data_IF_297153307724
#
_entry.id   IF_297153307724
#
_cell.length_a   1.000
_cell.length_b   1.000
_cell.length_c   1.000
_cell.angle_alpha   90.00
_cell.angle_beta   90.00
_cell.angle_gamma   90.00
#
_symmetry.space_group_name_H-M   'P 1'
#
loop_
_entity.id
_entity.type
_entity.pdbx_description
1 polymer ?
#
# COMPACT_ATOMS: atom_id res chain seq x y z
N UNK A 1 4.33 15.51 -21.01
CA UNK A 1 3.85 14.38 -21.65
C UNK A 1 4.06 13.41 -20.67
N UNK A 2 3.35 12.56 -19.93
CA UNK A 2 3.44 11.06 -19.45
C UNK A 2 4.06 10.36 -20.26
N UNK A 3 5.95 9.99 -20.29
CA UNK A 3 6.19 8.89 -20.70
C UNK A 3 5.46 7.73 -20.35
N UNK A 4 5.28 6.89 -21.15
CA UNK A 4 4.81 5.65 -20.93
C UNK A 4 4.46 4.65 -20.13
N UNK A 5 5.85 4.66 -18.89
CA UNK A 5 6.41 3.96 -17.92
C UNK A 5 5.79 3.96 -16.89
N UNK A 6 5.10 5.33 -16.22
CA UNK A 6 4.04 4.95 -15.43
C UNK A 6 3.19 4.09 -15.07
N UNK A 7 3.11 3.84 -13.70
CA UNK A 7 1.68 2.71 -13.43
C UNK A 7 0.19 3.28 -13.92
N UNK A 8 -0.34 2.71 -14.08
CA UNK A 8 -1.62 2.75 -15.30
C UNK A 8 -2.72 3.29 -14.11
N UNK A 9 -3.51 4.78 -14.24
CA UNK A 9 -4.65 4.69 -13.17
C UNK A 9 -6.15 4.12 -13.61
N UNK A 10 -5.72 3.61 -12.69
CA UNK A 10 -7.42 2.89 -13.02
C UNK A 10 -8.56 3.39 -12.18
N UNK A 11 -9.84 3.40 -12.68
CA UNK A 11 -11.02 4.17 -11.71
C UNK A 11 -12.09 2.67 -12.22
N UNK A 12 -12.96 2.64 -11.55
CA UNK A 12 -14.21 1.72 -11.96
C UNK A 12 -15.75 2.85 -11.91
N UNK A 13 -15.79 3.26 -13.22
CA UNK A 13 -17.03 3.37 -13.17
C UNK A 13 -18.20 3.31 -13.13
N UNK A 14 -18.29 1.80 -13.56
CA UNK A 14 -19.84 0.87 -13.36
C UNK A 14 -19.63 0.21 -12.39
N UNK A 15 -20.48 -0.10 -11.57
CA UNK A 15 -20.20 -1.20 -10.45
C UNK A 15 -20.42 -2.51 -10.51
N UNK A 16 -21.33 -3.00 -11.94
CA UNK A 16 -21.49 -4.13 -12.20
C UNK A 16 -19.70 -4.58 -12.71
N UNK A 17 -19.08 -3.97 -13.92
CA UNK A 17 -17.99 -3.97 -13.91
C UNK A 17 -16.95 -3.71 -13.36
N UNK A 18 -16.80 -3.51 -12.41
CA UNK A 18 -16.27 -3.46 -10.95
C UNK A 18 -16.06 -5.08 -10.45
N UNK A 19 -17.24 -5.05 -10.22
CA UNK A 19 -17.44 -6.31 -9.71
C UNK A 19 -16.95 -7.64 -10.41
N UNK A 20 -17.12 -7.49 -11.49
CA UNK A 20 -16.27 -8.69 -12.71
C UNK A 20 -15.06 -8.55 -12.63
N UNK A 21 -14.39 -7.11 -12.66
CA UNK A 21 -13.02 -7.29 -12.61
C UNK A 21 -12.15 -7.92 -11.42
N UNK A 22 -13.27 -7.02 -10.16
CA UNK A 22 -12.67 -7.65 -9.11
C UNK A 22 -12.73 -9.24 -8.91
N UNK A 23 -13.64 -9.50 -9.19
CA UNK A 23 -14.25 -11.26 -9.00
C UNK A 23 -13.12 -12.09 -10.17
N UNK A 24 -12.85 -11.35 -11.52
CA UNK A 24 -12.17 -11.92 -12.44
C UNK A 24 -10.11 -11.61 -11.39
N UNK A 25 -9.73 -10.94 -10.96
CA UNK A 25 -8.57 -10.62 -10.48
C UNK A 25 -8.63 -11.70 -9.55
N UNK A 26 -9.66 -11.51 -8.97
CA UNK A 26 -9.13 -12.81 -7.20
C UNK A 26 -9.24 -13.96 -7.81
N UNK A 27 -9.84 -14.53 -9.12
CA UNK A 27 -9.52 -15.78 -9.45
C UNK A 27 -8.26 -15.85 -9.77
N UNK A 28 -7.96 -14.89 -10.99
CA UNK A 28 -6.20 -14.95 -11.08
C UNK A 28 -5.32 -15.56 -10.09
N UNK A 29 -5.42 -14.56 -9.10
CA UNK A 29 -4.97 -14.96 -7.93
C UNK A 29 -4.88 -16.20 -7.34
N UNK A 30 -6.36 -16.93 -7.19
CA UNK A 30 -6.43 -18.49 -7.05
C UNK A 30 -5.28 -19.23 -7.94
N UNK A 31 -5.80 -18.95 -8.86
CA UNK A 31 -5.17 -19.80 -9.94
C UNK A 31 -3.90 -19.77 -10.17
N UNK A 32 -2.96 -18.54 -10.03
CA UNK A 32 -1.72 -18.54 -10.66
C UNK A 32 -0.60 -17.97 -9.20
N UNK A 33 -1.26 -18.07 -8.18
CA UNK A 33 -0.43 -17.78 -6.65
C UNK A 33 -0.51 -15.68 -6.64
N UNK A 34 0.28 -16.04 -5.61
CA UNK A 34 1.51 -14.66 -5.40
C UNK A 34 2.54 -15.14 -4.74
N UNK A 35 3.41 -13.99 -4.62
CA UNK A 35 4.52 -14.20 -3.57
C UNK A 35 3.65 -14.53 -2.38
N UNK A 36 4.18 -15.75 -1.79
CA UNK A 36 3.63 -16.14 0.11
C UNK A 36 2.88 -16.86 -0.54
N UNK A 37 1.87 -16.69 -1.14
CA UNK A 37 0.96 -17.83 -1.50
C UNK A 37 1.21 -18.80 -2.81
N UNK A 38 1.55 -19.74 -2.33
CA UNK A 38 1.15 -20.96 -3.08
C UNK A 38 0.14 -21.74 -3.57
N UNK A 39 -0.08 -21.25 -4.44
CA UNK A 39 -1.59 -21.98 -4.91
C UNK A 39 -1.34 -24.05 -5.98
N UNK A 40 -0.03 -24.23 -6.40
CA UNK A 40 0.22 -25.13 -7.31
C UNK A 40 0.16 -26.41 -6.90
N UNK A 41 -0.34 -26.91 -5.59
CA UNK A 41 -0.17 -27.82 -4.94
C UNK A 41 -1.63 -27.65 -4.44
N UNK A 42 -2.69 -26.84 -4.71
CA UNK A 42 -4.00 -27.22 -4.40
C UNK A 42 -5.10 -27.73 -5.43
N UNK A 43 -5.67 -28.23 -4.78
CA UNK A 43 -6.45 -29.32 -6.21
C UNK A 43 -7.91 -28.48 -6.15
N UNK A 44 -8.46 -28.31 -7.46
CA UNK A 44 -9.23 -27.29 -8.07
C UNK A 44 -10.34 -26.73 -7.24
N UNK A 45 -11.07 -27.33 -6.32
CA UNK A 45 -11.90 -27.72 -5.08
C UNK A 45 -11.44 -26.45 -4.10
N UNK A 46 -9.86 -26.87 -3.66
CA UNK A 46 -9.63 -26.47 -2.48
C UNK A 46 -9.02 -24.78 -3.22
N UNK A 47 -9.16 -24.06 -4.95
CA UNK A 47 -8.76 -23.16 -5.55
C UNK A 47 -10.21 -22.42 -5.57
N UNK A 48 -11.61 -23.14 -5.50
CA UNK A 48 -12.70 -22.45 -5.64
C UNK A 48 -13.22 -22.36 -4.62
N UNK A 49 -12.79 -23.10 -3.05
CA UNK A 49 -12.95 -22.60 -1.44
C UNK A 49 -12.35 -21.36 -1.55
N UNK A 50 -10.49 -21.40 -1.42
CA UNK A 50 -9.85 -20.11 -1.43
C UNK A 50 -10.53 -18.53 -2.14
N UNK A 51 -11.21 -18.94 -3.73
CA UNK A 51 -11.69 -18.29 -4.41
C UNK A 51 -13.07 -17.61 -3.79
N UNK A 52 -14.16 -18.27 -3.18
CA UNK A 52 -15.22 -18.24 -2.13
C UNK A 52 -14.24 -17.31 -1.02
N UNK A 53 -13.27 -17.57 -0.08
CA UNK A 53 -12.77 -17.25 0.74
C UNK A 53 -12.65 -15.95 0.73
N UNK A 54 -11.76 -15.62 -0.31
CA UNK A 54 -11.26 -13.91 -0.38
C UNK A 54 -12.62 -13.14 -1.06
N UNK A 55 -13.57 -13.29 -1.74
CA UNK A 55 -14.46 -12.70 -2.30
C UNK A 55 -15.93 -12.91 -1.82
N UNK A 56 -16.42 -13.66 -0.88
CA UNK A 56 -17.36 -13.68 -0.18
C UNK A 56 -17.18 -13.17 1.30
N UNK A 57 -17.75 -11.73 1.61
CA UNK A 57 -18.30 -11.24 3.33
C UNK A 57 -19.02 -12.36 3.82
N UNK A 58 -19.59 -12.78 3.66
CA UNK A 58 -20.51 -13.95 3.93
C UNK A 58 -20.52 -15.05 4.31
N UNK A 59 -19.20 -15.83 3.65
CA UNK A 59 -18.76 -17.14 4.28
C UNK A 59 -19.17 -17.77 6.01
N UNK A 60 -19.26 -18.23 5.89
CA UNK A 60 -20.06 -19.91 7.43
C UNK A 60 -18.45 -20.08 7.61
N UNK A 61 -18.62 -20.63 9.23
CA UNK A 61 -17.52 -20.77 9.82
C UNK A 61 -17.31 -22.27 9.48
N UNK A 62 -18.51 -23.32 9.18
CA UNK A 62 -18.90 -24.65 8.72
C UNK A 62 -17.82 -24.56 7.40
N UNK A 63 -18.54 -23.91 6.25
CA UNK A 63 -17.71 -23.45 4.67
C UNK A 63 -15.98 -23.02 5.21
N UNK A 64 -15.58 -22.72 6.22
CA UNK A 64 -14.00 -21.99 6.31
C UNK A 64 -13.32 -23.72 6.92
N UNK A 65 -14.03 -24.63 7.57
CA UNK A 65 -13.33 -25.48 8.03
C UNK A 65 -12.50 -25.98 6.83
N UNK A 66 -12.62 -26.86 5.84
CA UNK A 66 -11.81 -27.36 4.81
C UNK A 66 -10.48 -26.55 4.54
N UNK A 67 -10.57 -25.02 4.16
CA UNK A 67 -9.66 -24.40 4.30
C UNK A 67 -8.77 -24.27 5.32
N UNK A 68 -8.97 -24.50 6.58
CA UNK A 68 -8.30 -24.29 8.06
C UNK A 68 -7.46 -25.31 7.58
N UNK A 69 -7.68 -26.57 7.80
CA UNK A 69 -6.61 -27.98 7.54
C UNK A 69 -5.89 -28.06 6.56
N UNK A 70 -6.40 -27.33 5.48
CA UNK A 70 -5.63 -27.28 4.24
C UNK A 70 -4.65 -26.11 3.98
N UNK A 71 -4.67 -25.03 3.98
CA UNK A 71 -4.54 -23.68 3.95
C UNK A 71 -3.93 -22.72 4.95
N UNK A 72 -4.86 -22.55 5.87
CA UNK A 72 -4.67 -22.00 6.79
C UNK A 72 -3.64 -21.75 8.33
N UNK A 73 -3.52 -23.12 8.37
CA UNK A 73 -2.46 -23.97 9.26
C UNK A 73 -1.01 -23.13 9.06
N UNK A 74 -0.75 -22.70 7.99
CA UNK A 74 1.03 -22.31 7.23
C UNK A 74 0.52 -20.81 7.73
N UNK A 75 0.93 -20.13 8.48
CA UNK A 75 0.68 -18.94 9.54
C UNK A 75 1.30 -17.91 8.47
N UNK A 76 2.08 -17.53 7.46
CA UNK A 76 2.77 -16.39 6.63
C UNK A 76 1.80 -16.76 5.61
N UNK A 77 1.10 -17.98 5.26
CA UNK A 77 -0.12 -18.21 3.67
C UNK A 77 -0.94 -17.42 4.30
N UNK A 78 -1.65 -17.56 5.82
CA UNK A 78 -2.77 -17.23 6.73
C UNK A 78 -2.86 -15.87 6.71
N UNK A 79 -1.91 -15.07 7.19
CA UNK A 79 -1.86 -13.64 7.04
C UNK A 79 -2.30 -13.04 5.82
N UNK A 80 -1.39 -13.29 4.66
CA UNK A 80 -1.56 -12.76 3.28
C UNK A 80 -3.30 -13.62 2.71
N UNK A 81 -3.66 -14.43 3.19
CA UNK A 81 -4.68 -14.39 2.68
C UNK A 81 -5.93 -13.63 2.93
N UNK A 82 -5.84 -13.57 4.64
CA UNK A 82 -6.51 -12.58 5.46
C UNK A 82 -6.38 -11.35 4.95
N UNK A 83 -5.45 -10.95 4.66
CA UNK A 83 -4.87 -9.41 3.67
C UNK A 83 -6.12 -9.31 2.40
N UNK A 84 -5.91 -10.22 1.79
CA UNK A 84 -6.29 -10.42 0.52
C UNK A 84 -8.31 -10.74 0.78
N UNK A 85 -8.78 -11.27 1.72
CA UNK A 85 -10.13 -10.96 2.31
C UNK A 85 -10.44 -9.76 2.33
N UNK A 86 -9.51 -9.13 3.45
CA UNK A 86 -10.06 -7.97 3.30
C UNK A 86 -10.05 -6.60 2.08
N UNK A 87 -9.39 -7.02 1.28
CA UNK A 87 -8.64 -6.25 0.49
C UNK A 87 -10.16 -6.62 -0.43
N UNK A 88 -10.59 -7.74 -0.93
CA UNK A 88 -11.43 -8.12 -1.52
C UNK A 88 -13.20 -7.90 -1.04
N UNK A 89 -13.39 -8.88 0.10
CA UNK A 89 -14.77 -9.46 0.60
C UNK A 89 -14.91 -8.25 1.22
N UNK A 90 -14.00 -7.61 1.87
CA UNK A 90 -13.86 -5.96 3.08
C UNK A 90 -14.09 -5.13 1.84
N UNK A 91 -14.04 -5.04 0.71
CA UNK A 91 -14.25 -3.74 0.22
C UNK A 91 -13.13 -2.91 -0.02
N UNK A 92 -12.40 -2.66 0.28
CA UNK A 92 -11.29 -1.94 0.37
C UNK A 92 -10.67 -1.62 -1.41
N UNK A 93 -10.42 -2.54 -2.19
CA UNK A 93 -10.27 -2.51 -3.44
C UNK A 93 -11.41 -1.02 -3.93
N UNK A 94 -12.73 -1.98 -4.02
CA UNK A 94 -13.73 -1.61 -4.58
C UNK A 94 -13.87 -0.05 -4.18
N UNK A 95 -13.75 -0.11 -2.92
CA UNK A 95 -14.03 1.59 -1.98
C UNK A 95 -12.68 1.96 -3.01
N UNK A 96 -11.38 2.01 -2.53
CA UNK A 96 -10.94 2.84 -3.13
C UNK A 96 -10.39 2.73 -5.13
N UNK A 97 -10.45 2.11 -6.05
CA UNK A 97 -10.75 2.38 -7.14
C UNK A 97 -12.64 3.26 -7.59
N UNK A 98 -13.85 2.91 -6.98
CA UNK A 98 -14.54 3.36 -7.24
C UNK A 98 -15.13 4.51 -6.81
N UNK A 99 -14.73 4.57 -5.47
CA UNK A 99 -15.58 5.65 -4.56
C UNK A 99 -14.07 7.07 -4.89
N UNK A 100 -13.09 6.47 -4.46
CA UNK A 100 -11.82 7.54 -4.54
C UNK A 100 -11.27 7.99 -5.84
N UNK A 101 -11.10 9.37 -5.78
CA UNK A 101 -10.59 9.75 -7.20
C UNK A 101 -8.92 10.47 -6.69
N UNK A 102 -7.91 10.14 -7.33
CA UNK A 102 -6.78 10.51 -6.56
C UNK A 102 -6.74 11.96 -6.88
N UNK A 103 -5.82 13.14 -6.19
CA UNK A 103 -5.84 14.18 -6.28
C UNK A 103 -7.05 15.28 -5.80
N UNK A 104 -8.39 14.87 -5.75
CA UNK A 104 -9.41 14.68 -5.77
C UNK A 104 -10.31 14.60 -4.13
N UNK A 105 -10.25 13.27 -3.68
CA UNK A 105 -10.36 12.99 -2.43
C UNK A 105 -9.54 12.24 -1.65
N UNK A 106 -8.24 11.90 -2.37
CA UNK A 106 -7.07 11.81 -1.59
C UNK A 106 -5.81 11.89 -2.23
N UNK A 107 -4.06 12.25 -1.61
CA UNK A 107 -3.81 12.50 -2.25
C UNK A 107 -2.32 12.60 -1.25
N UNK A 108 -1.12 12.99 -1.15
CA UNK A 108 -0.31 13.37 -0.88
C UNK A 108 0.07 14.40 0.31
N UNK A 109 0.08 14.60 1.65
CA UNK A 109 0.30 16.28 2.25
C UNK A 109 2.02 15.84 3.12
N UNK A 110 2.71 15.71 2.44
CA UNK A 110 4.47 15.51 2.66
C UNK A 110 5.10 16.78 3.44
N UNK A 111 4.46 17.71 4.05
CA UNK A 111 4.47 18.73 5.08
C UNK A 111 4.07 18.02 6.27
N UNK A 112 3.05 16.91 6.75
CA UNK A 112 2.62 16.42 7.42
C UNK A 112 2.84 14.71 7.91
N UNK A 113 2.39 14.10 6.77
CA UNK A 113 3.11 12.92 7.01
C UNK A 113 3.18 12.26 5.25
N UNK A 114 3.80 11.45 5.31
CA UNK A 114 4.29 10.53 3.71
C UNK A 114 2.54 9.41 3.50
N UNK A 115 2.12 9.43 4.47
CA UNK A 115 0.26 8.82 3.97
C UNK A 115 -0.50 9.58 3.36
N UNK A 116 -1.32 8.70 2.77
CA UNK A 116 -2.73 9.53 1.66
C UNK A 116 -3.72 10.09 3.00
N UNK A 117 -4.02 11.35 2.72
CA UNK A 117 -4.77 12.07 3.57
C UNK A 117 -6.20 12.23 2.95
N UNK A 118 -7.15 12.55 3.24
CA UNK A 118 -8.49 12.99 2.39
C UNK A 118 -8.27 14.35 2.07
N UNK A 119 -8.95 14.78 1.27
CA UNK A 119 -8.49 15.98 0.37
C UNK A 119 -10.14 16.71 0.47
N UNK A 120 -10.15 17.80 0.22
CA UNK A 120 -11.51 18.94 0.59
C UNK A 120 -11.71 19.47 -0.45
N UNK A 121 -10.79 19.61 -1.75
CA UNK A 121 -10.90 20.03 -2.58
C UNK A 121 -9.54 19.57 -3.66
N UNK A 122 -9.73 19.67 -5.07
CA UNK A 122 -8.94 19.35 -6.06
C UNK A 122 -7.51 19.99 -5.47
N UNK A 123 -6.82 19.07 -5.21
CA UNK A 123 -5.13 19.19 -5.02
C UNK A 123 -4.68 19.95 -3.57
N UNK A 124 -5.73 19.79 -2.69
CA UNK A 124 -5.86 20.74 -1.47
C UNK A 124 -6.44 19.59 -0.31
N UNK A 125 -5.10 18.82 0.31
CA UNK A 125 -5.77 18.03 1.34
C UNK A 125 -6.05 18.82 2.42
N UNK A 126 -6.75 18.12 3.40
CA UNK A 126 -7.29 18.16 4.87
C UNK A 126 -6.27 18.42 5.62
N UNK A 127 -6.77 19.71 6.08
CA UNK A 127 -5.56 20.06 7.08
C UNK A 127 -5.28 19.34 8.60
N UNK A 128 -6.24 18.43 8.53
CA UNK A 128 -6.40 17.56 10.04
C UNK A 128 -6.89 16.17 9.73
N UNK A 129 -7.63 15.63 8.32
CA UNK A 129 -8.69 14.40 8.37
C UNK A 129 -7.55 13.30 8.24
N UNK A 130 -8.01 12.40 8.57
CA UNK A 130 -7.13 11.09 8.37
C UNK A 130 -8.51 9.78 8.17
N UNK A 131 -7.77 8.60 7.13
CA UNK A 131 -8.83 7.93 6.74
C UNK A 131 -9.06 6.83 8.23
N UNK A 132 -10.08 6.46 8.50
CA UNK A 132 -10.10 5.54 9.78
C UNK A 132 -9.51 4.16 9.96
N UNK A 133 -9.75 3.75 8.49
CA UNK A 133 -9.12 2.38 7.98
C UNK A 133 -7.79 2.30 7.80
N UNK A 134 -7.07 1.35 8.53
CA UNK A 134 -5.72 1.25 8.09
C UNK A 134 -5.41 0.61 6.69
N UNK A 135 -5.89 -0.23 6.23
CA UNK A 135 -6.09 -0.80 4.89
C UNK A 135 -6.45 0.14 4.01
N UNK A 136 -7.40 1.29 4.31
CA UNK A 136 -7.57 2.52 3.16
C UNK A 136 -6.13 3.14 3.39
N UNK A 137 -5.78 3.82 4.54
CA UNK A 137 -4.83 4.47 4.07
C UNK A 137 -3.61 3.71 3.69
N UNK A 138 -3.02 2.69 3.90
CA UNK A 138 -2.16 1.76 2.72
C UNK A 138 -2.41 2.31 1.59
N UNK A 139 -3.47 1.43 1.00
CA UNK A 139 -3.93 1.13 -0.75
C UNK A 139 -4.00 2.49 -1.33
N UNK A 140 -4.65 3.64 -0.90
CA UNK A 140 -4.63 5.18 -1.08
C UNK A 140 -3.35 5.97 -1.14
N UNK A 141 -2.12 5.45 0.00
CA UNK A 141 -0.82 5.65 -0.26
C UNK A 141 -0.15 4.82 -1.55
N UNK A 142 -0.37 3.86 -1.65
CA UNK A 142 0.24 3.22 -2.50
C UNK A 142 0.11 3.41 -4.14
N UNK A 143 -1.08 3.71 -4.24
CA UNK A 143 -1.69 4.57 -5.51
C UNK A 143 -1.57 5.95 -5.07
N UNK A 144 -0.86 6.79 -4.15
CA UNK A 144 -0.76 8.15 -4.50
C UNK A 144 0.81 8.01 -5.00
N UNK A 145 1.46 7.10 -4.57
CA UNK A 145 3.08 7.07 -5.14
C UNK A 145 3.10 6.12 -6.53
N UNK A 146 2.38 5.22 -6.90
CA UNK A 146 2.57 5.31 -7.92
C UNK A 146 1.95 6.01 -9.38
N UNK A 147 1.00 6.76 -8.77
CA UNK A 147 0.39 7.69 -9.74
C UNK A 147 0.97 8.81 -9.81
N UNK A 148 1.90 9.32 -8.83
CA UNK A 148 2.77 10.67 -8.32
C UNK A 148 4.52 10.59 -8.94
N UNK A 149 4.53 9.24 -8.62
CA UNK A 149 5.86 8.83 -8.62
C UNK A 149 6.44 9.75 -6.93
N UNK A 150 8.15 9.35 -7.47
CA UNK A 150 9.05 10.08 -6.35
C UNK A 150 9.92 11.48 -7.16
N UNK A 151 9.74 12.58 -5.88
CA UNK A 151 10.25 13.53 -6.14
C UNK A 151 12.23 13.20 -6.01
N UNK A 152 12.80 13.98 -6.46
CA UNK A 152 14.55 13.66 -6.10
C UNK A 152 14.92 13.48 -4.72
N UNK A 153 14.45 13.92 -3.99
CA UNK A 153 14.78 14.28 -2.52
C UNK A 153 14.65 12.43 -2.25
N UNK A 154 13.16 11.92 -2.49
CA UNK A 154 12.75 10.96 -2.07
C UNK A 154 13.40 9.71 -2.50
N UNK A 155 14.21 9.74 -4.18
CA UNK A 155 15.09 8.87 -4.49
C UNK A 155 16.18 9.00 -4.32
N UNK A 156 16.72 10.00 -3.96
CA UNK A 156 17.94 10.08 -3.05
C UNK A 156 17.75 9.50 -1.87
N UNK A 157 16.68 9.74 -1.01
CA UNK A 157 16.55 9.15 0.19
C UNK A 157 16.51 7.78 0.34
N UNK A 158 15.98 6.92 -0.88
CA UNK A 158 15.99 5.76 -0.88
C UNK A 158 17.43 5.39 -1.55
N UNK A 159 17.90 5.73 -2.45
CA UNK A 159 19.37 5.30 -2.60
C UNK A 159 20.61 5.33 -1.23
N UNK A 160 19.99 6.02 -0.67
CA UNK A 160 21.10 6.15 0.77
C UNK A 160 20.46 4.61 1.77
N UNK A 161 19.10 4.87 1.70
CA UNK A 161 18.86 3.46 2.42
C UNK A 161 19.49 2.25 1.66
N UNK A 162 19.39 1.85 0.39
CA UNK A 162 19.82 1.19 -0.32
C UNK A 162 21.28 0.31 -0.42
N UNK A 163 21.98 1.63 -0.01
CA UNK A 163 23.86 1.49 -0.15
C UNK A 163 23.82 0.72 1.92
N UNK A 164 22.60 0.79 2.57
CA UNK A 164 22.73 0.47 3.68
C UNK A 164 22.30 -1.20 4.12
N UNK A 165 21.65 -1.43 2.78
CA UNK A 165 20.61 -2.76 2.98
C UNK A 165 21.90 -3.92 2.51
N UNK A 166 21.24 -5.37 2.76
CA UNK A 166 22.69 -6.55 2.74
C UNK A 166 22.90 -6.88 1.12
N UNK A 167 21.67 -6.48 0.34
CA UNK A 167 21.70 -6.59 -1.09
C UNK A 167 21.69 -5.82 -2.20
N UNK A 168 22.29 -4.81 -1.86
CA UNK A 168 22.05 -3.39 -2.64
C UNK A 168 21.94 -4.03 -4.16
N UNK A 169 22.68 -4.41 -5.01
CA UNK A 169 22.65 -4.68 -5.85
C UNK A 169 21.48 -5.81 -6.74
N UNK A 170 20.77 -6.39 -5.70
CA UNK A 170 19.51 -7.31 -6.23
C UNK A 170 18.42 -6.30 -6.32
N UNK A 171 18.53 -5.74 -5.15
CA UNK A 171 17.51 -4.53 -5.03
C UNK A 171 16.88 -3.54 -6.20
N UNK A 172 18.27 -2.93 -6.66
CA UNK A 172 18.87 -2.33 -7.12
C UNK A 172 18.32 -2.47 -8.63
N UNK A 173 18.68 -3.72 -9.29
CA UNK A 173 18.20 -4.90 -10.20
C UNK A 173 16.52 -4.54 -10.62
N UNK A 174 16.24 -5.15 -9.31
CA UNK A 174 14.72 -5.10 -9.17
C UNK A 174 13.70 -3.47 -9.54
N UNK A 175 14.57 -2.40 -9.15
CA UNK A 175 14.07 -1.08 -9.44
C UNK A 175 14.01 -0.63 -11.17
N UNK A 176 15.22 -1.74 -11.82
CA UNK A 176 15.44 -0.87 -13.06
C UNK A 176 15.26 -2.00 -14.02
N UNK A 177 14.67 -3.63 -13.73
CA UNK A 177 14.15 -4.35 -14.52
C UNK A 177 12.88 -4.13 -15.41
N UNK A 178 12.25 -3.23 -15.45
CA UNK A 178 10.72 -2.64 -16.44
C UNK A 178 11.40 -1.22 -16.75
N UNK A 179 12.52 -0.94 -16.42
CA UNK A 179 12.82 1.05 -16.76
C UNK A 179 13.57 0.27 -18.50
N UNK A 180 12.60 1.43 -19.58
CA UNK A 180 12.95 1.10 -20.29
C UNK A 180 14.08 1.40 -21.24
N UNK A 181 15.14 1.44 -21.87
CA UNK A 181 16.36 2.01 -22.30
C UNK A 181 17.31 2.22 -21.21
N UNK A 182 17.62 1.76 -20.65
CA UNK A 182 18.27 2.46 -19.54
C UNK A 182 19.81 1.87 -20.06
N UNK A 183 20.36 3.45 -19.27
CA UNK A 183 21.75 3.51 -20.11
C UNK A 183 22.83 2.52 -19.60
N UNK A 184 23.49 1.98 -19.85
CA UNK A 184 24.28 0.63 -19.83
C UNK A 184 25.13 1.38 -18.69
N UNK A 185 25.65 2.47 -18.02
CA UNK A 185 26.59 3.12 -17.16
C UNK A 185 25.56 3.32 -15.75
N UNK A 186 24.36 2.96 -15.97
CA UNK A 186 23.65 3.05 -14.96
C UNK A 186 22.70 2.02 -14.51
N UNK A 187 23.16 0.20 -15.32
CA UNK A 187 22.69 -1.15 -15.18
C UNK A 187 23.30 -1.29 -14.09
N UNK A 188 24.45 -0.88 -13.20
CA UNK A 188 25.02 -1.42 -11.95
C UNK A 188 25.14 -0.64 -11.34
N UNK A 189 24.94 -0.58 -9.95
CA UNK A 189 24.88 0.47 -9.07
C UNK A 189 26.44 1.31 -8.70
N UNK A 190 27.23 0.19 -8.90
CA UNK A 190 28.59 0.88 -8.74
C UNK A 190 28.70 1.88 -9.74
N UNK A 191 28.17 2.08 -10.87
CA UNK A 191 28.27 3.20 -11.97
C UNK A 191 27.78 4.66 -11.48
N UNK A 192 27.23 4.41 -10.54
CA UNK A 192 26.20 5.57 -10.35
C UNK A 192 27.10 6.29 -9.04
N UNK A 193 27.25 7.44 -9.59
CA UNK A 193 27.96 8.10 -8.61
C UNK A 193 26.93 9.63 -8.15
N UNK A 194 26.65 9.05 -7.04
CA UNK A 194 25.70 9.79 -6.29
C UNK A 194 26.26 11.31 -5.55
N UNK A 195 27.43 11.23 -5.73
CA UNK A 195 27.75 12.91 -5.26
C UNK A 195 27.68 13.78 -6.56
N UNK A 196 27.42 13.41 -7.80
CA UNK A 196 27.32 14.18 -8.88
C UNK A 196 25.59 14.32 -9.08
N UNK A 197 24.87 15.19 -8.20
CA UNK A 197 23.56 15.67 -8.19
C UNK A 197 23.20 16.20 -9.74
N UNK A 198 23.80 16.93 -10.09
CA UNK A 198 23.64 17.14 -11.86
C UNK A 198 23.62 15.92 -12.70
N UNK A 199 24.10 14.60 -12.87
CA UNK A 199 24.43 13.83 -13.55
C UNK A 199 22.74 13.02 -12.83
N UNK A 200 22.78 13.19 -11.90
CA UNK A 200 21.62 11.90 -11.20
C UNK A 200 20.07 12.49 -11.14
N UNK A 201 19.85 14.02 -10.85
CA UNK A 201 18.27 14.57 -11.23
C UNK A 201 18.11 14.69 -12.98
N UNK A 202 19.24 14.73 -13.72
CA UNK A 202 18.91 14.84 -15.32
C UNK A 202 18.81 13.79 -15.94
N UNK A 203 19.39 12.53 -15.52
CA UNK A 203 19.68 11.67 -16.63
C UNK A 203 19.04 10.19 -15.65
N UNK A 204 19.37 10.06 -14.11
CA UNK A 204 19.28 8.71 -13.54
C UNK A 204 17.41 8.77 -13.12
N UNK A 205 17.24 9.88 -12.34
CA UNK A 205 16.07 10.12 -11.56
C UNK A 205 15.12 10.15 -12.30
N UNK A 206 15.01 10.77 -13.56
CA UNK A 206 13.91 10.69 -14.64
C UNK A 206 13.19 9.61 -14.91
N UNK A 207 14.47 8.64 -15.56
CA UNK A 207 14.03 7.08 -15.40
C UNK A 207 13.35 6.91 -14.50
N UNK A 208 13.75 6.35 -13.07
CA UNK A 208 13.29 6.00 -11.98
C UNK A 208 12.03 6.23 -10.87
N UNK A 209 11.68 7.82 -11.82
CA UNK A 209 10.48 8.16 -11.00
C UNK A 209 9.40 7.37 -11.10
N UNK A 210 8.89 6.76 -12.05
CA UNK A 210 8.14 5.94 -11.82
C UNK A 210 7.99 4.47 -11.54
N UNK A 211 9.44 3.88 -11.83
CA UNK A 211 9.61 2.51 -11.56
C UNK A 211 8.70 2.48 -10.18
N UNK A 212 8.09 1.01 -10.36
CA UNK A 212 7.35 0.63 -9.62
C UNK A 212 8.28 -0.26 -8.67
N UNK A 213 9.53 -0.94 -8.98
CA UNK A 213 10.31 -1.48 -7.87
C UNK A 213 11.03 -0.43 -7.11
N UNK A 214 11.34 0.54 -7.28
CA UNK A 214 11.41 1.39 -6.34
C UNK A 214 10.71 2.44 -5.43
N UNK A 215 9.37 2.49 -5.99
CA UNK A 215 8.32 2.93 -5.35
C UNK A 215 7.80 1.84 -4.08
N UNK A 216 7.90 1.21 -4.27
CA UNK A 216 7.89 -0.02 -3.32
C UNK A 216 9.02 -0.36 -2.44
N UNK A 217 9.90 -0.16 -2.78
CA UNK A 217 11.21 0.10 -1.90
C UNK A 217 11.38 1.22 -0.78
N UNK A 218 10.74 2.40 -1.55
CA UNK A 218 11.13 3.68 -0.75
C UNK A 218 9.67 2.94 0.36
N UNK A 219 8.40 3.10 -0.31
CA UNK A 219 7.48 2.41 0.91
C UNK A 219 7.52 2.24 2.03
N UNK A 220 7.66 0.59 1.56
CA UNK A 220 8.01 -0.61 2.51
C UNK A 220 9.66 -0.44 3.47
N UNK A 221 10.40 0.46 3.03
CA UNK A 221 11.52 0.62 3.79
C UNK A 221 11.53 1.99 4.54
N UNK A 222 11.22 3.07 3.96
CA UNK A 222 11.15 4.50 4.41
C UNK A 222 9.62 4.82 5.10
N UNK A 223 8.51 4.85 4.29
CA UNK A 223 7.58 5.68 4.65
C UNK A 223 6.43 4.47 5.56
N UNK A 224 5.91 2.94 5.18
CA UNK A 224 5.23 2.45 6.25
C UNK A 224 6.32 1.95 7.82
N UNK A 225 7.15 1.81 7.40
CA UNK A 225 7.91 1.61 9.26
C UNK A 225 7.81 2.75 10.04
N UNK A 226 8.08 3.90 9.28
CA UNK A 226 8.22 5.34 9.98
C UNK A 226 6.94 5.84 10.59
N UNK A 227 5.60 6.13 9.37
CA UNK A 227 4.48 6.35 9.54
C UNK A 227 3.29 5.25 10.43
N UNK A 228 3.47 4.00 9.68
CA UNK A 228 2.59 3.13 10.16
C UNK A 228 2.55 2.19 11.83
N UNK A 229 3.19 2.85 12.54
CA UNK A 229 3.71 2.55 13.85
C UNK A 229 2.51 1.22 14.57
N UNK A 230 2.74 0.58 14.98
CA UNK A 230 1.44 0.11 15.49
C UNK A 230 1.66 -0.53 17.15
N UNK A 231 0.88 0.22 18.23
CA UNK A 231 1.38 -0.26 19.18
C UNK A 231 0.14 -1.24 19.87
N UNK A 232 0.75 -2.51 21.01
CA UNK A 232 0.21 -3.51 21.45
C UNK A 232 -0.84 -2.72 22.20
N UNK A 233 -0.36 -1.62 22.48
CA UNK A 233 -2.04 -0.92 23.25
C UNK A 233 -2.52 0.37 22.92
N UNK A 234 -3.87 0.68 22.46
CA UNK A 234 -3.97 1.79 22.71
C UNK A 234 -4.89 2.56 23.75
N UNK A 235 -3.76 3.53 24.13
CA UNK A 235 -4.79 3.91 25.29
C UNK A 235 -5.46 5.50 24.51
N UNK A 236 -6.92 4.95 24.44
CA UNK A 236 -7.85 5.81 24.12
C UNK A 236 -9.08 6.34 25.25
N UNK A 237 -8.96 7.52 25.33
CA UNK A 237 -10.20 8.10 26.03
C UNK A 237 -11.06 8.97 25.41
N UNK A 238 -12.68 8.69 25.57
CA UNK A 238 -13.13 9.48 24.69
C UNK A 238 -13.87 10.51 26.33
N UNK A 239 -14.64 11.57 25.68
CA UNK A 239 -15.48 12.24 27.00
C UNK A 239 -16.19 11.37 27.31
N UNK A 240 -17.06 10.43 27.15
CA UNK A 240 -17.73 9.73 27.79
C UNK A 240 -16.82 8.78 29.12
N UNK A 241 -15.53 8.16 28.97
CA UNK A 241 -14.90 7.82 29.96
C UNK A 241 -14.37 8.66 30.74
N UNK A 242 -14.27 9.94 30.19
CA UNK A 242 -13.75 11.04 31.43
C UNK A 242 -15.30 11.38 32.76
N UNK A 243 -16.23 11.31 32.17
CA UNK A 243 -17.58 10.96 32.36
C UNK A 243 -18.15 9.99 33.68
N UNK A 244 -17.82 9.41 33.34
CA UNK A 244 -17.68 7.89 33.93
C UNK A 244 -17.26 7.86 35.60
N UNK A 245 -17.87 7.48 36.69
CA UNK A 245 -17.55 7.38 37.69
C UNK A 245 -16.68 6.45 38.22
N UNK A 246 -15.57 6.56 38.46
CA UNK A 246 -14.38 5.39 38.76
C UNK A 246 -13.61 5.80 40.39
N UNK A 247 -13.32 4.57 40.43
CA UNK A 247 -12.34 4.96 41.94
C UNK A 247 -11.23 5.61 41.27
N UNK A 248 -10.81 5.51 40.73
CA UNK A 248 -9.93 6.86 40.33
C UNK A 248 -9.57 8.00 39.03
N UNK A 249 -10.31 9.00 39.85
CA UNK A 249 -10.69 9.66 38.90
C UNK A 249 -9.68 9.99 37.18
N UNK A 250 -10.25 10.29 36.92
CA UNK A 250 -9.70 10.49 35.06
C UNK A 250 -9.89 11.90 34.66
N UNK A 251 -8.51 12.88 35.02
CA UNK A 251 -9.09 13.83 34.27
C UNK A 251 -8.41 13.99 33.07
N UNK A 252 -8.85 14.92 32.24
CA UNK A 252 -8.67 14.90 30.59
C UNK A 252 -8.47 16.58 30.56
N UNK A 253 -7.54 16.84 29.66
CA UNK A 253 -7.31 18.34 28.97
C UNK A 253 -7.63 18.80 27.96
N UNK A 254 -8.63 19.41 27.85
CA UNK A 254 -10.03 19.53 26.98
C UNK A 254 -8.61 20.98 26.36
N UNK A 255 -7.60 20.87 25.42
CA UNK A 255 -6.76 21.24 24.57
C UNK A 255 -7.67 22.11 23.65
N UNK A 256 -8.61 23.21 23.65
CA UNK A 256 -9.16 23.95 23.04
C UNK A 256 -8.57 25.29 23.65
N UNK A 257 -7.38 25.52 23.06
CA UNK A 257 -6.49 27.08 22.78
C UNK A 257 -7.15 28.29 21.93
N UNK A 258 -8.15 28.65 22.52
CA UNK A 258 -8.85 29.78 21.44
C UNK A 258 -8.09 31.07 21.88
N UNK A 259 -7.47 31.22 20.95
CA UNK A 259 -6.28 32.25 20.81
C UNK A 259 -5.95 32.10 19.48
#
# INVERSE_FOLDING_TARGET
AKSGDGFPRLRILQPDAGAELLSATAREICENGLPRINVWNLSKSARNDLFRFITDPHISDVELQPLQETVLDAEPMKSSLLLLRGLFAGGVLNFAFAQKRWRVNYGLHLVRTRLAVPYQAKDSPSARAEFAHPDTTIVLSCLSYYYGGLSNKEIYAAFQELLQSDHPQEQYQEWIKFVPNMPTGFMQLNGINLSNATQCTRLLFPLLRFSKGLIDFYMSQLVFPKEMKEFVHKLSSSGWEIGRDKNHPTTGFSGTNDS
#
